data_IF_042005046829
#
_entry.id   IF_042005046829
#
_cell.length_a   1.000
_cell.length_b   1.000
_cell.length_c   1.000
_cell.angle_alpha   90.00
_cell.angle_beta   90.00
_cell.angle_gamma   90.00
#
_symmetry.space_group_name_H-M   'P 1'
#
loop_
_entity.id
_entity.type
_entity.pdbx_description
1 polymer ?
#
# COMPACT_ATOMS: atom_id res chain seq x y z
N UNK A 1 -3.73 -12.80 16.33
CA UNK A 1 -3.20 -11.16 16.54
C UNK A 1 -3.19 -10.50 15.21
N UNK A 2 -3.50 -9.36 15.06
CA UNK A 2 -3.45 -8.66 14.01
C UNK A 2 -2.55 -7.28 14.21
N UNK A 3 -1.92 -6.34 13.48
CA UNK A 3 -1.55 -5.07 13.47
C UNK A 3 -1.38 -4.72 12.30
N UNK A 4 -1.41 -3.50 12.52
CA UNK A 4 -1.83 -2.38 11.04
C UNK A 4 -1.03 -1.32 11.29
N UNK A 5 -0.63 -0.80 9.43
CA UNK A 5 0.07 0.14 9.27
C UNK A 5 -1.01 0.83 8.58
N UNK A 6 -0.99 2.30 8.76
CA UNK A 6 -1.73 2.95 7.87
C UNK A 6 -1.05 4.14 7.23
N UNK A 7 -1.35 4.58 5.93
CA UNK A 7 -0.56 5.76 4.64
C UNK A 7 -1.37 6.45 4.62
N UNK A 8 -1.58 7.66 5.08
CA UNK A 8 -2.49 8.40 4.44
C UNK A 8 -2.01 9.08 3.27
N UNK A 9 -3.02 10.13 2.58
CA UNK A 9 -2.25 11.34 1.98
C UNK A 9 -1.20 10.77 0.63
N UNK A 10 -1.07 9.65 0.03
CA UNK A 10 -0.24 8.97 -0.91
C UNK A 10 -0.21 9.73 -2.40
N UNK A 11 0.61 11.02 -2.69
CA UNK A 11 0.22 11.49 -4.04
C UNK A 11 0.41 10.42 -5.01
N UNK A 12 -0.58 9.73 -5.33
CA UNK A 12 -0.37 8.55 -6.31
C UNK A 12 -2.39 7.85 -6.19
N UNK A 13 -2.62 7.66 -7.76
CA UNK A 13 -3.44 6.94 -7.86
C UNK A 13 -3.48 5.48 -7.30
N UNK A 14 -4.62 5.26 -6.57
CA UNK A 14 -5.32 4.06 -5.69
C UNK A 14 -5.38 2.80 -6.70
N UNK A 15 -5.25 3.19 -8.38
CA UNK A 15 -5.23 1.94 -9.37
C UNK A 15 -3.62 1.05 -9.39
N UNK A 16 -2.64 2.25 -9.41
CA UNK A 16 -1.39 2.06 -9.53
C UNK A 16 -0.74 1.79 -8.43
N UNK A 17 -1.38 1.40 -6.69
CA UNK A 17 -1.06 0.65 -5.89
C UNK A 17 -2.04 -0.24 -5.52
N UNK A 18 -2.98 -0.65 -6.49
CA UNK A 18 -3.66 -1.78 -6.17
C UNK A 18 -2.94 -2.74 -7.38
N UNK A 19 -2.48 -2.31 -8.55
CA UNK A 19 -1.90 -3.30 -9.13
C UNK A 19 -0.38 -4.30 -8.08
N UNK A 20 0.24 -3.52 -7.28
CA UNK A 20 1.06 -4.01 -6.43
C UNK A 20 0.58 -4.63 -5.46
N UNK A 21 -0.73 -4.35 -4.90
CA UNK A 21 -1.27 -5.08 -3.83
C UNK A 21 -1.77 -6.65 -3.96
N UNK A 22 -2.50 -6.53 -5.03
CA UNK A 22 -2.67 -7.52 -5.37
C UNK A 22 -2.05 -9.02 -5.66
N UNK A 23 -0.38 -8.47 -5.87
CA UNK A 23 0.52 -9.85 -5.80
C UNK A 23 1.20 -9.93 -4.86
N UNK A 24 0.60 -8.99 -3.65
CA UNK A 24 1.18 -9.46 -2.31
C UNK A 24 0.23 -9.95 -1.21
N UNK A 25 -0.84 -9.53 -1.56
CA UNK A 25 -2.00 -10.42 -0.47
C UNK A 25 -1.86 -11.71 -0.42
N UNK A 26 -1.76 -11.64 1.05
CA UNK A 26 -2.02 -13.34 1.97
C UNK A 26 -0.44 -14.18 1.29
N UNK A 27 0.48 -13.45 0.86
CA UNK A 27 1.62 -14.29 1.04
C UNK A 27 2.44 -14.02 2.47
N UNK A 28 3.03 -14.44 2.92
CA UNK A 28 4.46 -14.52 3.96
C UNK A 28 5.04 -12.97 3.41
N UNK A 29 4.99 -12.54 4.91
CA UNK A 29 5.99 -11.05 5.14
C UNK A 29 7.18 -11.34 4.37
N UNK A 30 8.00 -12.32 4.66
CA UNK A 30 9.80 -12.21 3.67
C UNK A 30 9.42 -12.64 2.34
N UNK A 31 8.47 -13.54 2.05
CA UNK A 31 8.24 -13.01 0.41
C UNK A 31 7.51 -12.27 0.27
N UNK A 32 6.96 -11.03 0.59
CA UNK A 32 6.44 -10.43 0.49
C UNK A 32 7.64 -9.13 0.17
N UNK A 33 8.39 -9.08 1.56
CA UNK A 33 9.54 -7.96 1.30
C UNK A 33 10.26 -8.36 0.10
N UNK A 34 10.49 -9.83 -0.38
CA UNK A 34 11.82 -9.66 -1.62
C UNK A 34 11.04 -9.53 -2.73
N UNK A 35 9.34 -9.96 -2.74
CA UNK A 35 8.89 -9.37 -4.00
C UNK A 35 8.93 -7.65 -4.19
N UNK A 36 8.67 -6.82 -3.13
CA UNK A 36 8.13 -5.92 -3.49
C UNK A 36 10.04 -5.17 -3.33
N UNK A 37 11.09 -5.67 -3.01
CA UNK A 37 12.11 -5.03 -3.67
C UNK A 37 12.48 -5.44 -4.87
N UNK A 38 12.07 -6.41 -5.57
CA UNK A 38 12.79 -6.54 -6.95
C UNK A 38 11.52 -5.82 -7.96
N UNK A 39 10.46 -5.70 -7.31
CA UNK A 39 9.32 -4.50 -8.32
C UNK A 39 9.48 -3.35 -8.64
N UNK A 40 9.80 -2.93 -9.98
CA UNK A 40 10.39 -1.29 -10.88
C UNK A 40 9.43 -1.00 -10.56
N UNK A 41 7.99 -1.01 -10.14
CA UNK A 41 6.80 -0.10 -10.04
C UNK A 41 7.17 0.87 -8.54
N UNK A 42 7.43 2.09 -8.62
CA UNK A 42 7.29 3.21 -8.02
C UNK A 42 6.25 2.69 -6.54
N UNK A 43 5.15 2.13 -6.87
CA UNK A 43 4.02 1.57 -5.99
C UNK A 43 4.48 0.72 -4.74
N UNK A 44 5.74 -0.33 -5.36
CA UNK A 44 6.17 -1.03 -4.29
C UNK A 44 7.26 -0.09 -3.45
N UNK A 45 8.21 0.58 -3.77
CA UNK A 45 8.43 0.92 -2.26
C UNK A 45 7.64 1.80 -1.38
N UNK A 46 6.55 2.07 -1.58
CA UNK A 46 5.34 2.84 -0.94
C UNK A 46 4.93 1.67 0.33
N UNK A 47 4.77 0.57 -0.61
CA UNK A 47 4.09 -0.88 -0.16
C UNK A 47 4.91 -1.20 0.84
N UNK A 48 5.97 -1.16 0.73
CA UNK A 48 7.78 -2.18 1.23
C UNK A 48 7.57 -1.45 2.61
N UNK A 49 7.65 0.06 2.63
CA UNK A 49 7.95 0.82 3.40
C UNK A 49 6.47 0.93 4.32
N UNK A 50 5.30 0.37 4.06
CA UNK A 50 4.16 0.17 4.95
C UNK A 50 4.26 -1.27 5.63
N UNK A 51 4.91 -2.32 4.62
CA UNK A 51 5.24 -3.56 5.34
C UNK A 51 6.19 -3.81 6.33
N UNK A 52 7.23 -2.63 6.29
CA UNK A 52 8.03 -2.72 7.64
C UNK A 52 7.64 -2.50 8.68
N UNK A 53 6.78 -1.06 8.80
CA UNK A 53 6.07 -0.32 9.52
C UNK A 53 5.18 -1.50 10.30
N UNK A 54 4.67 -1.78 9.40
CA UNK A 54 3.56 -2.64 10.38
C UNK A 54 3.85 -4.06 10.62
N UNK A 55 5.10 -4.62 10.39
CA UNK A 55 5.87 -5.50 10.98
C UNK A 55 6.81 -5.36 12.33
N UNK A 56 7.30 -4.15 12.27
CA UNK A 56 7.95 -3.36 13.83
C UNK A 56 6.53 -3.20 14.11
N UNK A 57 5.67 -2.67 14.38
CA UNK A 57 4.01 -2.81 14.56
C UNK A 57 3.34 -4.07 15.71
N UNK A 58 3.73 -4.83 14.72
CA UNK A 58 3.78 -6.20 15.30
C UNK A 58 4.40 -7.10 16.57
N UNK A 59 5.75 -6.83 15.77
CA UNK A 59 7.07 -6.81 17.22
C UNK A 59 7.12 -6.12 18.51
N UNK A 60 6.70 -4.38 18.36
CA UNK A 60 6.46 -3.76 19.58
C UNK A 60 5.62 -4.42 20.23
N UNK A 61 3.98 -4.71 19.70
CA UNK A 61 3.24 -5.10 20.67
C UNK A 61 2.75 -7.03 21.18
N UNK A 62 3.55 -7.41 20.08
CA UNK A 62 2.70 -9.33 20.61
C UNK A 62 4.35 -9.54 20.76
N UNK A 63 5.95 -9.26 20.22
CA UNK A 63 6.86 -9.71 20.69
C UNK A 63 7.45 -10.97 18.89
N UNK A 64 6.73 -10.78 18.35
CA UNK A 64 6.37 -11.69 16.68
C UNK A 64 7.38 -11.97 15.74
N UNK A 65 8.17 -12.44 15.51
CA UNK A 65 8.90 -12.53 14.02
C UNK A 65 8.07 -12.31 13.39
N UNK A 66 9.58 -12.05 12.14
CA UNK A 66 8.48 -11.60 10.69
C UNK A 66 7.75 -12.82 10.14
N UNK A 67 8.80 -13.58 10.14
CA UNK A 67 8.65 -15.62 9.46
C UNK A 67 7.47 -16.03 9.91
N UNK A 68 6.98 -15.31 11.34
CA UNK A 68 5.52 -16.07 11.46
C UNK A 68 4.43 -15.04 11.12
N UNK A 69 4.48 -14.19 10.45
CA UNK A 69 3.76 -12.90 9.88
C UNK A 69 3.17 -13.28 8.36
N UNK A 70 1.89 -13.14 8.19
CA UNK A 70 1.55 -12.97 6.70
C UNK A 70 0.77 -11.87 6.75
N UNK A 71 0.84 -11.46 5.22
CA UNK A 71 0.01 -10.15 4.97
C UNK A 71 -1.90 -10.95 4.60
N UNK A 72 -2.59 -10.04 5.83
CA UNK A 72 -4.23 -10.72 5.65
C UNK A 72 -4.65 -9.81 4.90
N UNK A 73 -4.81 -8.93 5.24
CA UNK A 73 -5.69 -7.86 4.46
C UNK A 73 -5.25 -6.78 4.03
N UNK A 74 -4.67 -6.29 2.75
CA UNK A 74 -4.52 -4.94 2.13
C UNK A 74 -4.93 -3.86 0.78
N UNK A 75 -5.38 -3.20 1.35
CA UNK A 75 -6.37 -2.25 0.09
C UNK A 75 -6.12 -0.76 0.04
N UNK A 76 -6.17 0.17 -1.12
CA UNK A 76 -6.14 0.91 -1.31
C UNK A 76 -7.24 1.53 -1.63
N UNK A 77 -7.35 2.92 -0.90
CA UNK A 77 -8.86 3.61 -0.92
C UNK A 77 -8.20 4.75 -2.11
N UNK A 78 -9.50 5.67 -2.97
CA UNK A 78 -9.01 6.55 -3.16
C UNK A 78 -9.46 7.83 -1.81
N UNK A 79 -8.61 9.39 -2.08
CA UNK A 79 -8.52 10.00 -1.43
C UNK A 79 -9.10 11.05 -2.15
N UNK A 80 -8.40 12.50 -1.63
CA UNK A 80 -9.27 13.97 -1.84
C UNK A 80 -8.59 13.85 -3.58
N UNK A 81 -9.12 13.66 -4.32
CA UNK A 81 -8.92 14.44 -5.97
C UNK A 81 -8.27 15.74 -6.29
N UNK A 82 -7.29 16.12 -6.35
CA UNK A 82 -7.35 17.44 -6.40
C UNK A 82 -8.15 18.57 -7.81
N UNK A 83 -8.71 19.00 -8.30
CA UNK A 83 -8.70 19.47 -10.04
C UNK A 83 -7.72 20.50 -9.90
N UNK A 84 -7.50 20.08 -11.05
CA UNK A 84 -6.36 21.12 -12.37
C UNK A 84 -6.81 21.66 -13.42
N UNK A 85 -6.76 22.75 -13.73
CA UNK A 85 -7.08 22.85 -15.03
C UNK A 85 -5.77 22.48 -16.35
N UNK A 86 -6.17 21.94 -17.19
CA UNK A 86 -5.20 22.03 -18.63
C UNK A 86 -5.76 22.43 -19.25
N UNK A 87 -4.96 23.79 -20.77
CA UNK A 87 -5.65 24.86 -21.17
C UNK A 87 -5.22 23.42 -22.64
N UNK A 88 -6.23 23.60 -23.83
CA UNK A 88 -6.01 22.95 -24.84
C UNK A 88 -6.38 23.88 -25.94
N UNK A 89 -6.49 23.68 -27.28
CA UNK A 89 -6.57 24.55 -28.60
C UNK A 89 -8.20 24.68 -28.89
N UNK A 90 -8.40 26.02 -29.08
CA UNK A 90 -9.24 26.64 -29.55
C UNK A 90 -10.08 27.29 -27.88
N UNK A 91 -9.13 27.42 -27.02
CA UNK A 91 -9.50 28.02 -25.80
C UNK A 91 -10.09 26.91 -25.01
N UNK A 92 -10.14 26.02 -25.34
CA UNK A 92 -11.17 24.76 -24.34
C UNK A 92 -10.02 24.56 -23.00
N UNK A 93 -10.63 24.20 -21.66
CA UNK A 93 -10.45 24.12 -20.57
C UNK A 93 -10.52 22.45 -20.40
N UNK A 94 -9.60 21.46 -20.04
CA UNK A 94 -10.08 19.98 -19.22
C UNK A 94 -9.89 20.44 -18.11
N UNK A 95 -10.41 19.43 -17.53
CA UNK A 95 -9.87 19.37 -16.24
C UNK A 95 -9.06 17.80 -16.00
N UNK A 96 -7.52 17.85 -15.54
CA UNK A 96 -6.93 16.63 -14.84
C UNK A 96 -6.85 16.43 -13.19
N UNK A 97 -7.60 15.96 -13.18
CA UNK A 97 -7.54 15.21 -11.99
C UNK A 97 -5.99 14.48 -11.15
N UNK A 98 -5.48 15.21 -9.81
CA UNK A 98 -4.65 14.53 -9.56
C UNK A 98 -4.82 13.49 -7.87
N UNK A 99 -5.09 12.57 -8.32
CA UNK A 99 -5.71 11.87 -7.31
C UNK A 99 -4.77 11.41 -6.08
N UNK A 100 -5.24 11.22 -4.93
CA UNK A 100 -4.60 10.46 -3.74
C UNK A 100 -4.91 9.39 -3.40
N UNK A 101 -4.51 8.65 -2.16
CA UNK A 101 -5.05 7.21 -1.94
C UNK A 101 -4.35 7.19 -0.82
N UNK A 102 -5.34 6.23 0.48
CA UNK A 102 -4.85 5.63 1.50
C UNK A 102 -4.47 4.38 0.78
N UNK A 103 -3.59 4.09 2.30
CA UNK A 103 -3.00 2.39 2.11
C UNK A 103 -3.24 2.09 3.12
N UNK A 104 -3.84 0.72 3.65
CA UNK A 104 -3.83 0.15 4.75
C UNK A 104 -3.66 -1.06 4.74
N UNK A 105 -2.80 -1.81 5.24
CA UNK A 105 -2.05 -3.15 5.56
C UNK A 105 -1.91 -3.78 6.85
N UNK A 106 -2.69 -5.10 7.13
CA UNK A 106 -2.51 -5.77 7.99
C UNK A 106 -2.17 -6.68 7.74
N UNK A 107 -1.31 -7.21 8.72
CA UNK A 107 -0.33 -8.63 9.53
C UNK A 107 -0.84 -9.22 10.04
N UNK A 108 -1.08 -10.28 9.54
CA UNK A 108 -1.15 -11.62 10.91
C UNK A 108 -0.48 -12.90 11.05
N UNK A 109 -1.03 -13.44 11.86
CA UNK A 109 -0.30 -14.57 12.44
C UNK A 109 -0.89 -15.60 11.62
N UNK A 110 0.30 -16.41 11.04
CA UNK A 110 0.25 -17.85 9.99
C UNK A 110 -0.82 -18.73 10.55
N UNK A 111 -0.57 -19.27 11.89
CA UNK A 111 -1.44 -20.28 12.70
C UNK A 111 -2.95 -19.71 13.11
N UNK A 112 -3.64 -18.49 12.89
CA UNK A 112 -4.84 -18.57 12.55
C UNK A 112 -5.21 -19.61 11.51
N UNK A 113 -5.71 -20.58 11.96
CA UNK A 113 -7.31 -21.27 11.06
C UNK A 113 -8.43 -20.88 11.81
#
# INVERSE_FOLDING_TARGET
MEAKSRQTDIKMTARKLRRVINEVRGKSVVEAQDMLRFMPYFAARVVEKNLKAAVANAQEKYGVSAESLKVSEIFADESVSYKRARTRAQGRMYSRLKRTSHLTLKVSDITKK
#
